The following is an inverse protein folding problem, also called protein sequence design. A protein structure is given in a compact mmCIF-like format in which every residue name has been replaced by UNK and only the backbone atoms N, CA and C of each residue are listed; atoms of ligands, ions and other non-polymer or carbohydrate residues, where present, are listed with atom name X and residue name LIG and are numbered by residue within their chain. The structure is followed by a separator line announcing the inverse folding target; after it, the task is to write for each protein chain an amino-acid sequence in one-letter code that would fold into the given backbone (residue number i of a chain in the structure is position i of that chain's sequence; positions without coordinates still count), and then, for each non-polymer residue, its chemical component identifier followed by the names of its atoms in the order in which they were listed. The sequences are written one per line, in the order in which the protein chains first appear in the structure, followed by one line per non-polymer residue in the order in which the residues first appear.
data_IF_614129236519
#
_entry.id   IF_614129236519
#
_cell.length_a   1.000
_cell.length_b   1.000
_cell.length_c   1.000
_cell.angle_alpha   90.00
_cell.angle_beta   90.00
_cell.angle_gamma   90.00
#
_symmetry.space_group_name_H-M   'P 1'
#
loop_
_entity.id
_entity.type
_entity.pdbx_description
1 polymer ?
#
# COMPACT_ATOMS: atom_id res chain seq x y z
N UNK A 1 7.40 -16.27 -6.17
CA UNK A 1 7.54 -14.86 -6.59
C UNK A 1 8.93 -14.84 -6.11
N UNK A 2 8.93 -13.54 -6.65
CA UNK A 2 10.40 -12.65 -6.12
C UNK A 2 10.06 -12.34 -4.53
N UNK A 3 11.13 -12.67 -4.40
CA UNK A 3 11.26 -11.97 -2.31
C UNK A 3 11.14 -10.74 -2.04
N UNK A 4 11.89 -10.35 -2.76
CA UNK A 4 11.69 -8.03 -2.97
C UNK A 4 10.02 -8.03 -3.17
N UNK A 5 9.64 -8.32 -4.05
CA UNK A 5 7.63 -8.17 -4.72
C UNK A 5 7.05 -8.59 -3.13
N UNK A 6 7.48 -9.75 -2.61
CA UNK A 6 7.25 -10.02 -1.48
C UNK A 6 6.99 -9.67 -0.29
N UNK A 7 8.21 -8.85 -0.10
CA UNK A 7 8.11 -8.21 0.93
C UNK A 7 7.53 -6.79 1.44
N UNK A 8 7.93 -6.26 0.03
CA UNK A 8 7.12 -5.09 -0.56
C UNK A 8 5.70 -5.23 -0.46
N UNK A 9 4.74 -6.37 -0.81
CA UNK A 9 3.52 -6.43 -1.00
C UNK A 9 2.91 -6.39 0.56
N UNK A 10 3.45 -7.15 1.74
CA UNK A 10 3.26 -7.32 3.05
C UNK A 10 3.54 -5.80 3.80
N UNK A 11 4.73 -5.53 3.03
CA UNK A 11 4.88 -4.14 3.87
C UNK A 11 3.41 -3.15 3.94
N UNK A 12 3.09 -2.92 2.46
CA UNK A 12 2.08 -2.44 1.47
C UNK A 12 0.79 -2.92 2.42
N UNK A 13 0.35 -4.09 2.44
CA UNK A 13 -0.81 -4.58 3.04
C UNK A 13 -1.11 -4.18 4.73
N UNK A 14 0.19 -3.89 5.41
CA UNK A 14 0.43 -3.63 6.69
C UNK A 14 0.22 -1.86 6.48
N UNK A 15 0.59 -0.92 5.86
CA UNK A 15 0.67 0.49 5.96
C UNK A 15 -1.01 0.03 6.01
N UNK A 16 -1.39 -0.21 4.68
CA UNK A 16 -2.73 0.28 4.31
C UNK A 16 -3.86 -0.38 5.22
N UNK A 17 -3.63 -1.11 6.13
CA UNK A 17 -4.45 -1.38 7.66
C UNK A 17 -4.10 -0.67 8.44
N UNK A 18 -3.08 0.02 8.75
CA UNK A 18 -3.16 0.93 9.73
C UNK A 18 -4.23 2.24 9.16
N UNK A 19 -4.81 2.74 7.99
CA UNK A 19 -5.31 3.38 7.73
C UNK A 19 -6.86 2.90 7.80
N UNK A 20 -6.77 1.82 7.59
CA UNK A 20 -8.58 0.92 7.74
C UNK A 20 -9.06 1.03 8.64
N UNK A 21 -8.00 0.35 9.52
CA UNK A 21 -7.97 0.66 11.29
C UNK A 21 -9.10 1.80 11.81
N UNK A 22 -8.79 2.81 11.57
CA UNK A 22 -9.91 4.19 11.45
C UNK A 22 -10.91 4.04 10.90
N UNK A 23 -11.10 3.14 9.82
CA UNK A 23 -12.34 2.70 8.98
C UNK A 23 -13.39 2.10 9.99
N UNK A 24 -14.92 2.28 10.25
CA UNK A 24 -15.55 1.61 11.24
C UNK A 24 -16.08 0.51 10.05
N UNK A 25 -15.68 0.70 8.51
CA UNK A 25 -16.48 -0.09 7.76
C UNK A 25 -15.88 -1.44 7.11
N UNK A 26 -14.19 -1.22 7.13
CA UNK A 26 -13.68 -2.56 6.30
C UNK A 26 -12.36 -2.43 7.34
N UNK A 27 -12.06 -3.97 7.35
CA UNK A 27 -10.50 -4.26 7.97
C UNK A 27 -10.11 -5.76 6.86
N UNK A 28 -8.50 -5.32 7.20
CA UNK A 28 -7.62 -6.34 5.77
C UNK A 28 -7.78 -7.14 7.27
N UNK A 29 -7.86 -8.35 6.25
CA UNK A 29 -7.60 -9.87 7.01
C UNK A 29 -6.15 -10.05 6.34
N UNK A 30 -4.81 -9.30 6.93
CA UNK A 30 -3.47 -9.25 6.55
C UNK A 30 -2.85 -10.58 6.98
N UNK A 31 -3.47 -11.96 7.78
CA UNK A 31 -2.85 -12.93 8.03
C UNK A 31 -3.31 -14.27 7.00
N UNK A 32 -4.61 -14.41 6.62
CA UNK A 32 -4.67 -14.55 5.00
C UNK A 32 -3.86 -13.92 3.83
N UNK A 33 -4.37 -12.62 4.02
CA UNK A 33 -3.35 -12.19 2.13
C UNK A 33 -1.85 -12.57 2.78
N UNK A 34 -1.32 -13.13 3.88
CA UNK A 34 0.38 -12.80 4.22
C UNK A 34 0.57 -14.79 3.18
N UNK A 35 -0.68 -15.24 3.57
CA UNK A 35 -0.48 -17.02 3.07
C UNK A 35 -0.41 -17.27 1.57
N UNK A 36 -1.32 -16.45 1.10
CA UNK A 36 -1.28 -16.59 -0.50
C UNK A 36 0.05 -16.56 -1.06
N UNK A 37 0.77 -16.95 -1.79
CA UNK A 37 1.92 -17.08 -2.88
C UNK A 37 1.26 -16.25 -4.36
N UNK A 38 0.70 -15.03 -4.37
CA UNK A 38 0.25 -14.39 -5.84
C UNK A 38 1.32 -14.29 -6.49
N UNK A 39 1.05 -14.41 -8.01
CA UNK A 39 1.87 -13.88 -9.02
C UNK A 39 2.28 -12.42 -9.04
N UNK A 40 3.10 -12.15 -9.68
CA UNK A 40 3.28 -10.15 -9.87
C UNK A 40 2.75 -9.44 -10.18
N UNK A 41 1.55 -9.76 -11.27
CA UNK A 41 -0.34 -9.63 -11.85
C UNK A 41 -0.65 -9.66 -11.04
N UNK A 42 -1.27 -10.42 -9.85
CA UNK A 42 -1.98 -10.54 -8.71
C UNK A 42 -1.20 -9.61 -7.48
N UNK A 43 -0.43 -9.56 -7.38
CA UNK A 43 0.04 -8.44 -6.64
C UNK A 43 -0.24 -7.27 -7.05
N UNK A 44 0.18 -6.39 -8.47
CA UNK A 44 -0.22 -5.33 -8.59
C UNK A 44 -2.05 -5.06 -8.62
N UNK A 45 -2.49 -5.95 -8.99
CA UNK A 45 -3.83 -5.80 -8.95
C UNK A 45 -4.80 -5.92 -7.33
N UNK A 46 -4.39 -6.45 -6.64
CA UNK A 46 -3.99 -6.25 -5.07
C UNK A 46 -3.60 -4.93 -4.86
N UNK A 47 -2.90 -4.33 -4.98
CA UNK A 47 -2.28 -2.42 -4.92
C UNK A 47 -3.14 -1.78 -5.33
N UNK A 48 -3.62 -1.90 -6.22
CA UNK A 48 -4.62 -1.04 -7.49
C UNK A 48 -6.02 -0.90 -6.23
N UNK A 49 -6.64 -2.52 -6.18
CA UNK A 49 -8.31 -2.46 -5.56
C UNK A 49 -7.51 -1.80 -4.03
N UNK A 50 -6.63 -2.01 -3.46
CA UNK A 50 -6.48 -1.12 -2.23
C UNK A 50 -6.31 0.01 -2.36
N UNK A 51 -5.62 0.65 -3.52
CA UNK A 51 -5.17 1.94 -3.70
C UNK A 51 -7.05 2.89 -3.53
N UNK A 52 -7.76 1.75 -4.88
CA UNK A 52 -9.08 2.31 -4.85
C UNK A 52 -9.76 2.63 -3.30
N UNK A 53 -9.68 1.89 -2.54
CA UNK A 53 -10.37 1.33 -1.22
C UNK A 53 -10.07 2.66 -0.77
N UNK A 54 -8.61 2.63 -0.65
CA UNK A 54 -8.33 3.93 0.50
C UNK A 54 -8.77 5.69 -0.44
N UNK A 55 -9.26 5.38 -1.70
CA UNK A 55 -9.47 6.69 -1.97
C UNK A 55 -11.40 6.73 -2.05
N UNK A 56 -11.68 5.94 -1.85
CA UNK A 56 -12.87 5.56 -1.04
C UNK A 56 -13.17 6.34 0.37
N UNK A 57 -12.54 5.90 1.25
CA UNK A 57 -11.96 6.65 2.78
C UNK A 57 -12.15 8.35 3.04
N UNK A 58 -13.46 8.12 3.31
CA UNK A 58 -13.61 9.91 4.04
C UNK A 58 -13.05 9.77 5.42
N UNK A 59 -11.71 10.38 5.66
CA UNK A 59 -11.36 11.18 6.51
C UNK A 59 -11.95 12.62 6.94
N UNK A 60 -12.20 12.38 8.49
CA UNK A 60 -12.58 13.77 9.01
C UNK A 60 -11.12 14.95 9.36
N UNK A 61 -9.55 14.09 9.34
CA UNK A 61 -8.61 15.28 9.37
C UNK A 61 -8.03 15.45 7.89
N UNK A 62 -8.12 16.31 7.88
CA UNK A 62 -7.52 17.30 6.42
C UNK A 62 -5.54 16.60 5.84
N UNK A 63 -4.70 16.34 7.32
CA UNK A 63 -3.57 15.87 7.55
C UNK A 63 -3.21 14.38 7.28
N UNK A 64 -4.68 13.91 7.50
CA UNK A 64 -4.74 11.86 7.54
C UNK A 64 -5.03 11.93 5.77
N UNK A 65 -5.87 12.87 5.59
CA UNK A 65 -6.98 12.81 4.01
C UNK A 65 -4.92 13.21 3.11
N UNK A 66 -4.17 14.22 3.18
CA UNK A 66 -3.19 14.07 2.30
C UNK A 66 -2.12 12.99 2.47
N UNK A 67 -2.04 12.33 4.06
CA UNK A 67 -0.73 11.05 3.72
C UNK A 67 -1.48 9.87 3.43
N UNK A 68 -3.15 9.70 3.41
CA UNK A 68 -4.12 8.92 2.22
C UNK A 68 -3.63 8.99 0.89
N UNK A 69 -3.82 9.87 0.15
CA UNK A 69 -3.40 10.17 -0.90
C UNK A 69 -2.58 10.36 -1.42
N UNK A 70 -1.18 10.41 -0.26
CA UNK A 70 0.11 10.51 -0.79
C UNK A 70 0.50 8.75 -1.04
N UNK A 71 0.00 8.02 0.06
CA UNK A 71 0.03 6.29 0.07
C UNK A 71 -0.69 5.61 -1.03
N UNK A 72 -2.24 6.10 -1.89
CA UNK A 72 -2.26 6.20 -2.97
C UNK A 72 -1.90 5.93 -3.76
N UNK A 73 -1.18 7.13 -4.24
CA UNK A 73 0.01 7.74 -5.13
C UNK A 73 1.15 6.34 -5.55
N UNK A 74 1.57 6.73 -4.42
CA UNK A 74 3.10 5.68 -3.97
C UNK A 74 2.33 3.73 -4.19
N UNK A 75 1.52 3.25 -3.98
CA UNK A 75 0.85 1.98 -4.40
C UNK A 75 0.60 2.20 -5.45
N UNK A 76 -0.19 2.60 -6.06
CA UNK A 76 -0.30 2.77 -7.74
C UNK A 76 1.66 2.70 -8.52
N UNK A 77 2.21 3.39 -7.78
CA UNK A 77 3.65 3.99 -8.72
C UNK A 77 4.14 2.43 -8.38
N UNK A 78 4.24 1.86 -7.09
CA UNK A 78 4.61 0.37 -7.05
C UNK A 78 4.24 -1.01 -7.75
N UNK A 79 2.72 -1.21 -7.56
CA UNK A 79 1.84 -1.85 -9.08
C UNK A 79 2.44 -1.72 -10.27
N UNK A 80 2.19 -0.36 -10.74
CA UNK A 80 2.99 -0.43 -12.50
C UNK A 80 4.54 -0.75 -12.30
N UNK A 81 5.22 -0.34 -11.74
CA UNK A 81 6.20 -0.83 -11.49
C UNK A 81 6.87 -2.51 -11.71
N UNK A 82 5.93 -3.23 -11.00
CA UNK A 82 5.65 -4.73 -10.83
C UNK A 82 5.06 -5.10 -12.56
N UNK A 83 4.08 -4.54 -13.08
CA UNK A 83 3.64 -4.74 -13.90
C UNK A 83 4.64 -4.24 -15.57
N UNK A 84 5.79 -3.30 -15.30
CA UNK A 84 6.75 -3.29 -15.54
C UNK A 84 7.60 -3.94 -16.11
N UNK A 85 7.47 -4.91 -15.07
CA UNK A 85 9.12 -5.68 -14.84
C UNK A 85 10.59 -4.84 -14.25
N UNK A 86 10.32 -3.66 -13.39
CA UNK A 86 11.26 -2.77 -12.93
C UNK A 86 11.81 -3.85 -12.02
N UNK A 87 13.40 -3.37 -11.92
CA UNK A 87 13.64 -3.98 -10.65
C UNK A 87 13.31 -4.04 -9.59
N UNK A 88 13.77 -4.99 -8.55
CA UNK A 88 13.69 -4.87 -6.96
C UNK A 88 14.44 -3.36 -6.63
N UNK A 89 15.38 -3.07 -6.66
CA UNK A 89 16.16 -1.88 -6.56
C UNK A 89 14.90 -0.56 -6.70
N UNK A 90 14.56 -0.46 -7.93
CA UNK A 90 13.24 0.24 -7.61
C UNK A 90 12.13 0.38 -7.17
N UNK A 91 11.73 -0.91 -6.93
CA UNK A 91 10.49 -1.37 -5.88
C UNK A 91 11.11 -0.44 -4.47
N UNK A 92 11.99 -0.88 -4.54
CA UNK A 92 12.61 -0.05 -3.17
C UNK A 92 12.63 0.91 -2.96
N UNK A 93 13.07 1.65 -3.95
CA UNK A 93 13.01 3.30 -3.84
C UNK A 93 11.45 3.62 -3.38
N UNK A 94 10.39 3.47 -4.24
CA UNK A 94 9.01 3.70 -4.38
C UNK A 94 8.93 3.11 -3.13
N UNK A 95 9.03 2.39 -2.33
CA UNK A 95 8.92 1.63 -0.61
C UNK A 95 9.22 2.83 0.31
N UNK A 96 10.54 2.85 -0.24
CA UNK A 96 11.32 3.91 0.59
C UNK A 96 10.55 5.78 0.59
N UNK A 97 9.64 5.67 -0.32
CA UNK A 97 8.88 6.89 -0.06
C UNK A 97 7.43 6.65 0.33
N UNK A 98 6.94 5.62 0.04
CA UNK A 98 5.56 5.05 1.08
C UNK A 98 6.35 5.29 2.65
N UNK A 99 7.22 4.84 2.84
CA UNK A 99 7.53 5.17 4.89
C UNK A 99 7.53 6.27 5.09
N UNK A 100 8.53 7.42 3.70
CA UNK A 100 8.06 8.48 4.27
C UNK A 100 7.10 8.93 4.72
N UNK A 101 6.40 8.66 4.11
CA UNK A 101 4.56 9.57 4.12
C UNK A 101 3.94 8.67 4.86
N UNK A 102 4.11 7.57 5.26
CA UNK A 102 3.56 7.15 6.55
C UNK A 102 3.78 7.33 7.79
N UNK A 103 5.41 7.60 7.91
CA UNK A 103 5.92 7.87 9.15
C UNK A 103 5.68 9.23 9.82
N UNK A 104 5.37 10.12 8.35
CA UNK A 104 5.18 11.72 9.56
C UNK A 104 4.06 11.55 10.34
N UNK A 105 4.46 11.99 11.47
CA UNK A 105 3.24 12.37 12.69
C UNK A 105 2.56 13.52 12.09
N UNK A 106 0.97 13.08 12.59
CA UNK A 106 0.11 13.92 12.71
C UNK A 106 -0.33 14.78 13.69
N UNK A 107 0.24 15.95 13.21
CA UNK A 107 0.38 16.97 13.87
C UNK A 107 -1.07 16.77 15.22
N UNK A 108 -1.01 16.76 16.25
CA UNK A 108 -2.08 16.61 17.89
C UNK A 108 -2.07 18.39 17.61
#
# INVERSE_FOLDING_TARGET
MDEAIKDIYLRVLNIANKFLSQSKIVSLNIEYLSTIDPSAQEVASIMQQLANILEDLECDDPNITLNVRQCIWVIEGIANAIVAGESGEELQKLYAMLEKHVNVPVPL
#
